data_IF_526180976655
#
_entry.id   IF_526180976655
#
_cell.length_a   1.000
_cell.length_b   1.000
_cell.length_c   1.000
_cell.angle_alpha   90.00
_cell.angle_beta   90.00
_cell.angle_gamma   90.00
#
_symmetry.space_group_name_H-M   'P 1'
#
loop_
_entity.id
_entity.type
_entity.pdbx_description
1 polymer ?
#
# COMPACT_ATOMS: atom_id res chain seq x y z
N UNK A 1 28.38 -14.17 6.06
CA UNK A 1 27.53 -12.99 6.06
C UNK A 1 28.28 -12.38 5.31
N UNK A 2 27.67 -12.19 3.89
CA UNK A 2 27.77 -11.33 2.60
C UNK A 2 27.31 -10.23 2.80
N UNK A 3 27.66 -8.78 2.26
CA UNK A 3 27.04 -7.22 2.59
C UNK A 3 25.20 -7.34 2.13
N UNK A 4 25.41 -8.07 0.86
CA UNK A 4 24.05 -8.50 0.40
C UNK A 4 22.92 -8.90 1.49
N UNK A 5 23.49 -10.21 2.32
CA UNK A 5 23.02 -10.84 2.84
C UNK A 5 22.37 -9.80 4.14
N UNK A 6 23.04 -8.97 4.80
CA UNK A 6 23.23 -7.85 5.51
C UNK A 6 21.99 -6.96 4.96
N UNK A 7 21.87 -6.45 4.22
CA UNK A 7 20.81 -5.50 3.20
C UNK A 7 19.32 -6.26 3.65
N UNK A 8 19.22 -7.43 3.04
CA UNK A 8 18.01 -8.18 2.78
C UNK A 8 17.60 -8.80 4.21
N UNK A 9 18.54 -8.74 5.21
CA UNK A 9 18.17 -9.48 6.70
C UNK A 9 17.39 -7.67 7.30
N UNK A 10 18.33 -6.47 6.85
CA UNK A 10 17.76 -5.13 7.99
C UNK A 10 16.33 -4.69 6.41
N UNK A 11 16.31 -4.93 5.64
CA UNK A 11 14.71 -4.81 5.08
C UNK A 11 13.71 -6.14 5.26
N UNK A 12 13.94 -7.29 5.88
CA UNK A 12 12.85 -8.13 5.99
C UNK A 12 12.65 -7.57 7.95
N UNK A 13 13.56 -7.10 8.56
CA UNK A 13 13.38 -6.83 10.02
C UNK A 13 12.36 -5.63 9.74
N UNK A 14 12.97 -4.65 8.78
CA UNK A 14 12.44 -3.22 8.47
C UNK A 14 10.76 -3.95 8.12
N UNK A 15 10.51 -4.68 7.15
CA UNK A 15 9.33 -4.67 6.41
C UNK A 15 8.17 -5.50 7.75
N UNK A 16 9.01 -6.56 8.30
CA UNK A 16 8.52 -6.91 9.51
C UNK A 16 7.87 -6.04 10.61
N UNK A 17 8.92 -4.63 10.72
CA UNK A 17 8.48 -3.90 11.98
C UNK A 17 7.49 -3.01 11.18
N UNK A 18 7.45 -2.76 10.40
CA UNK A 18 6.29 -2.18 9.53
C UNK A 18 4.73 -3.20 9.02
N UNK A 19 4.89 -4.29 9.15
CA UNK A 19 4.00 -4.95 9.18
C UNK A 19 3.36 -4.83 10.59
N UNK A 20 3.77 -5.08 11.61
CA UNK A 20 3.24 -5.14 13.18
C UNK A 20 3.03 -3.51 13.38
N UNK A 21 3.37 -2.58 12.96
CA UNK A 21 2.68 -0.93 13.26
C UNK A 21 1.57 -0.74 12.60
N UNK A 22 1.42 -1.33 10.94
CA UNK A 22 -0.19 -1.44 10.41
C UNK A 22 -0.84 -2.09 10.78
N UNK A 23 -0.29 -3.31 11.78
CA UNK A 23 -1.71 -4.39 12.56
C UNK A 23 -2.17 -3.32 13.76
N UNK A 24 -1.44 -3.00 14.19
CA UNK A 24 -1.42 -2.34 15.62
C UNK A 24 -2.40 -1.00 15.15
N UNK A 25 -1.94 -0.11 14.06
CA UNK A 25 -2.90 0.58 13.92
C UNK A 25 -4.16 0.06 13.16
N UNK A 26 -4.37 -0.80 12.34
CA UNK A 26 -5.77 -1.57 12.14
C UNK A 26 -6.61 -2.34 13.61
N UNK A 27 -6.07 -2.49 14.28
CA UNK A 27 -7.15 -3.15 15.51
C UNK A 27 -7.33 -1.75 16.59
N UNK A 28 -6.25 -0.84 16.38
CA UNK A 28 -6.54 0.28 17.57
C UNK A 28 -7.06 1.18 16.62
N UNK A 29 -7.48 1.71 15.46
CA UNK A 29 -8.26 2.94 14.97
C UNK A 29 -9.14 1.93 13.42
N UNK A 30 -8.67 1.58 12.75
CA UNK A 30 -9.51 1.31 11.30
C UNK A 30 -10.51 0.16 11.95
N UNK A 31 -10.23 -0.93 12.60
CA UNK A 31 -11.35 -1.64 13.23
C UNK A 31 -12.40 -1.25 14.10
N UNK A 32 -12.42 -0.31 15.35
CA UNK A 32 -13.06 0.77 15.70
C UNK A 32 -14.11 1.43 14.53
N UNK A 33 -13.34 2.05 13.66
CA UNK A 33 -13.99 2.80 12.42
C UNK A 33 -15.27 1.89 12.04
N UNK A 34 -14.19 1.13 11.38
CA UNK A 34 -15.14 -0.47 10.69
C UNK A 34 -16.46 -0.83 11.32
N UNK A 35 -16.16 -0.64 12.81
CA UNK A 35 -17.31 -1.10 13.51
C UNK A 35 -18.33 0.37 13.75
N UNK A 36 -17.54 0.89 13.77
CA UNK A 36 -18.90 2.63 13.95
C UNK A 36 -19.39 3.22 12.82
N UNK A 37 -18.67 2.66 11.54
CA UNK A 37 -19.61 3.05 10.36
C UNK A 37 -20.19 2.19 10.02
N UNK A 38 -21.68 2.45 11.03
CA UNK A 38 -22.81 2.11 10.67
C UNK A 38 -23.84 3.20 9.92
N UNK A 39 -23.54 2.67 8.36
CA UNK A 39 -24.16 3.30 7.08
C UNK A 39 -24.78 4.84 7.20
N UNK A 40 -24.75 5.53 8.30
CA UNK A 40 -25.21 6.88 8.53
C UNK A 40 -24.32 8.06 8.49
N UNK A 41 -23.38 8.04 8.30
CA UNK A 41 -22.37 9.78 7.88
C UNK A 41 -22.31 9.26 6.38
N UNK A 42 -23.15 9.85 5.32
CA UNK A 42 -22.75 10.09 4.12
C UNK A 42 -21.79 11.04 3.32
N UNK A 43 -20.29 10.72 4.26
CA UNK A 43 -19.37 11.61 4.08
C UNK A 43 -17.66 10.04 4.50
N UNK A 44 -17.32 10.01 3.60
CA UNK A 44 -16.01 9.21 4.77
C UNK A 44 -15.54 10.00 5.10
N UNK A 45 -14.84 9.33 6.24
CA UNK A 45 -14.10 9.69 7.01
C UNK A 45 -12.77 10.61 6.48
N UNK A 46 -12.23 11.89 7.31
CA UNK A 46 -11.03 12.24 6.62
C UNK A 46 -10.00 11.26 6.11
N UNK A 47 -8.71 11.14 5.58
CA UNK A 47 -8.06 10.56 5.46
C UNK A 47 -6.92 11.05 6.40
N UNK A 48 -6.20 10.39 6.99
CA UNK A 48 -4.87 10.57 7.71
C UNK A 48 -3.64 10.62 7.08
N UNK A 49 -3.20 12.02 6.70
CA UNK A 49 -2.40 11.98 5.59
C UNK A 49 -0.54 11.27 6.43
N UNK A 50 -0.32 10.68 7.76
CA UNK A 50 0.59 10.32 8.03
C UNK A 50 0.64 9.10 8.08
N UNK A 51 -0.78 8.43 7.64
CA UNK A 51 -0.88 6.19 7.19
C UNK A 51 -0.44 6.25 6.05
N UNK A 52 0.31 5.05 5.97
CA UNK A 52 0.44 4.08 5.13
C UNK A 52 -0.79 3.85 4.77
N UNK A 53 -1.08 4.26 3.34
CA UNK A 53 -2.10 3.57 2.96
C UNK A 53 -2.34 1.93 2.01
N UNK A 54 -3.26 1.69 1.54
CA UNK A 54 -2.74 0.35 0.94
C UNK A 54 -3.57 0.24 -0.10
N UNK A 55 -2.43 -1.04 -1.37
CA UNK A 55 -3.24 -1.49 -2.44
C UNK A 55 -4.06 -2.56 -2.49
N UNK A 56 -5.17 -2.44 -2.96
CA UNK A 56 -5.48 -3.55 -3.68
C UNK A 56 -6.52 -3.73 -4.68
N UNK A 57 -6.98 -4.69 -5.28
CA UNK A 57 -7.47 -5.12 -6.78
C UNK A 57 -8.92 -5.99 -5.94
N UNK A 58 -9.29 -5.72 -4.89
CA UNK A 58 -10.82 -5.90 -4.46
C UNK A 58 -11.18 -4.66 -3.91
N UNK A 59 -12.03 -4.22 -4.80
CA UNK A 59 -13.14 -3.10 -4.77
C UNK A 59 -13.77 -3.16 -3.30
N UNK A 60 -14.46 -3.96 -2.74
CA UNK A 60 -15.36 -4.17 -1.83
C UNK A 60 -14.32 -3.48 -0.70
N UNK A 61 -13.28 -4.30 -0.69
CA UNK A 61 -12.02 -3.91 0.34
C UNK A 61 -11.82 -2.60 0.61
N UNK A 62 -10.99 -1.98 -1.04
CA UNK A 62 -11.05 -0.35 -1.15
C UNK A 62 -12.17 0.26 -0.29
N UNK A 63 -13.28 0.32 -0.91
CA UNK A 63 -14.36 0.99 -0.25
C UNK A 63 -14.70 0.79 1.05
N UNK A 64 -14.51 -0.70 1.60
CA UNK A 64 -14.50 -0.62 3.06
C UNK A 64 -13.91 0.47 3.94
N UNK A 65 -12.17 0.16 3.92
CA UNK A 65 -11.44 0.73 4.23
C UNK A 65 -11.23 2.63 3.76
N UNK A 66 -11.87 2.75 2.68
CA UNK A 66 -11.89 3.85 2.10
C UNK A 66 -13.22 4.77 3.30
N UNK A 67 -14.31 4.07 3.24
CA UNK A 67 -15.30 5.10 4.68
C UNK A 67 -14.65 4.79 5.94
N UNK A 68 -13.38 4.21 6.59
CA UNK A 68 -12.71 3.74 7.56
C UNK A 68 -11.70 5.39 7.47
N UNK A 69 -11.47 6.11 6.22
CA UNK A 69 -10.46 6.62 6.51
C UNK A 69 -9.27 6.69 5.91
N UNK A 70 -8.81 5.34 5.26
CA UNK A 70 -7.52 5.16 5.50
C UNK A 70 -7.69 4.98 3.49
N UNK A 71 -6.28 5.66 3.64
CA UNK A 71 -5.80 6.06 2.23
C UNK A 71 -5.84 4.63 1.29
N UNK A 72 -6.73 4.76 -0.21
CA UNK A 72 -6.58 3.47 -0.45
C UNK A 72 -6.66 3.35 -1.76
N UNK A 73 -5.49 2.78 -2.66
CA UNK A 73 -5.08 2.62 -4.14
C UNK A 73 -5.82 1.49 -4.60
N UNK A 74 -7.16 1.70 -5.33
CA UNK A 74 -7.46 0.57 -5.88
C UNK A 74 -6.78 -0.20 -7.30
N UNK A 75 -5.44 -1.01 -7.07
CA UNK A 75 -5.51 -1.54 -8.69
C UNK A 75 -6.31 -2.50 -9.77
N UNK A 76 -6.21 -1.93 -10.74
CA UNK A 76 -7.14 -2.40 -11.81
C UNK A 76 -6.51 -2.98 -12.96
N UNK A 77 -6.25 -3.88 -13.69
CA UNK A 77 -6.31 -4.04 -14.96
C UNK A 77 -7.11 -3.44 -15.87
N UNK A 78 -6.35 -2.66 -16.97
CA UNK A 78 -6.46 -1.94 -17.92
C UNK A 78 -8.14 -2.50 -18.70
N UNK A 79 -8.18 -3.88 -18.99
CA UNK A 79 -9.67 -4.40 -19.47
C UNK A 79 -10.42 -4.35 -18.38
N UNK A 80 -10.43 -4.06 -17.11
CA UNK A 80 -11.42 -3.67 -16.06
C UNK A 80 -11.84 -2.47 -15.62
N UNK A 81 -11.07 -1.28 -16.16
CA UNK A 81 -11.18 0.13 -16.51
C UNK A 81 -12.48 0.22 -17.28
N UNK A 82 -13.91 0.56 -16.81
CA UNK A 82 -14.61 1.28 -17.60
C UNK A 82 -14.56 2.52 -18.74
N UNK A 83 -14.60 2.55 -20.10
CA UNK A 83 -13.80 3.33 -20.90
C UNK A 83 -14.78 4.85 -20.79
N UNK A 84 -15.54 4.92 -19.98
CA UNK A 84 -16.76 6.19 -19.73
C UNK A 84 -16.19 6.81 -18.03
N UNK A 85 -15.14 5.93 -17.60
CA UNK A 85 -14.70 6.12 -16.22
C UNK A 85 -14.81 7.49 -16.28
N UNK A 86 -14.94 8.54 -15.01
CA UNK A 86 -14.75 9.54 -14.94
C UNK A 86 -13.22 9.62 -14.18
N UNK A 87 -12.34 10.04 -14.64
CA UNK A 87 -10.95 10.75 -14.42
C UNK A 87 -11.02 12.37 -13.75
N UNK A 88 -11.20 12.64 -12.58
CA UNK A 88 -10.96 13.79 -11.33
C UNK A 88 -9.48 14.80 -12.06
N UNK A 89 -8.63 13.94 -11.53
CA UNK A 89 -7.03 14.15 -11.80
C UNK A 89 -6.78 12.87 -11.81
N UNK A 90 -5.69 13.29 -13.04
CA UNK A 90 -4.90 11.75 -13.65
C UNK A 90 -2.95 12.37 -11.99
N UNK A 91 -2.83 11.53 -12.18
CA UNK A 91 -1.71 11.69 -10.98
C UNK A 91 -0.32 10.97 -12.21
N UNK A 92 0.97 12.19 -12.54
CA UNK A 92 1.36 11.84 -12.89
C UNK A 92 2.66 11.06 -12.16
N UNK A 93 3.03 9.66 -12.66
CA UNK A 93 3.76 9.04 -12.03
C UNK A 93 5.34 9.52 -11.75
N UNK A 94 5.72 9.31 -10.66
CA UNK A 94 7.09 9.49 -10.45
C UNK A 94 7.65 8.70 -10.04
N UNK A 95 9.22 8.40 -10.31
CA UNK A 95 9.88 7.66 -9.49
C UNK A 95 10.64 8.32 -8.94
N UNK A 96 10.75 7.98 -7.44
CA UNK A 96 11.43 8.05 -6.39
C UNK A 96 12.75 7.85 -7.17
N UNK A 97 13.85 8.65 -6.53
CA UNK A 97 15.50 9.25 -7.16
C UNK A 97 15.96 8.19 -5.84
N UNK A 98 17.31 8.32 -6.14
CA UNK A 98 18.27 7.19 -5.40
C UNK A 98 17.70 6.00 -4.68
N UNK A 99 16.53 5.10 -5.31
CA UNK A 99 16.37 4.17 -5.29
C UNK A 99 17.90 3.01 -5.49
N UNK A 100 18.34 2.86 -4.28
CA UNK A 100 19.47 1.83 -4.46
C UNK A 100 19.33 0.59 -4.73
N UNK A 101 18.94 0.13 -5.98
CA UNK A 101 18.80 -0.74 -7.03
C UNK A 101 20.00 -2.03 -7.26
N UNK A 102 21.25 -1.41 -7.23
CA UNK A 102 22.41 -2.01 -7.31
C UNK A 102 22.57 -3.49 -7.01
N UNK A 103 22.38 -3.06 -5.78
CA UNK A 103 22.43 -4.11 -4.54
C UNK A 103 21.70 -5.52 -4.92
N UNK A 104 20.55 -5.36 -5.69
CA UNK A 104 19.52 -6.42 -6.40
C UNK A 104 20.09 -6.45 -7.95
N UNK A 105 21.23 -6.30 -8.02
CA UNK A 105 21.69 -7.15 -9.21
C UNK A 105 22.48 -7.69 -9.32
N UNK A 106 22.72 -8.82 -10.25
CA UNK A 106 24.08 -9.87 -10.03
C UNK A 106 24.15 -10.39 -11.42
N UNK A 107 25.18 -9.88 -11.84
CA UNK A 107 25.85 -10.01 -12.86
C UNK A 107 25.14 -9.53 -14.13
N UNK A 108 24.67 -8.24 -13.96
CA UNK A 108 23.72 -7.07 -14.72
C UNK A 108 22.11 -7.37 -15.07
N UNK A 109 22.45 -8.68 -13.94
CA UNK A 109 20.24 -9.30 -14.03
C UNK A 109 19.95 -8.63 -12.92
N UNK A 110 18.87 -8.11 -13.13
CA UNK A 110 18.14 -7.69 -11.85
C UNK A 110 17.44 -8.85 -11.06
N UNK A 111 18.11 -9.45 -9.90
CA UNK A 111 17.64 -10.25 -9.36
C UNK A 111 15.85 -9.53 -8.33
N UNK A 112 15.21 -10.71 -8.35
CA UNK A 112 14.62 -10.34 -7.06
C UNK A 112 14.09 -10.73 -5.77
N UNK A 113 15.09 -10.08 -4.97
CA UNK A 113 15.17 -10.07 -3.60
C UNK A 113 13.82 -10.61 -2.87
N UNK A 114 12.69 -10.19 -3.56
CA UNK A 114 11.75 -10.30 -2.56
C UNK A 114 10.70 -10.91 -3.20
N UNK A 115 10.20 -12.03 -2.91
CA UNK A 115 9.40 -12.88 -4.04
C UNK A 115 8.01 -12.20 -4.25
N UNK A 116 7.33 -11.69 -4.96
CA UNK A 116 5.99 -11.81 -5.60
C UNK A 116 5.19 -12.41 -4.89
N UNK A 117 4.44 -11.84 -3.77
CA UNK A 117 3.47 -12.62 -3.01
C UNK A 117 2.37 -13.03 -4.17
#
# INVERSE_FOLDING_TARGET
LTYRDIIVFVAQAQRSFLDIIAFMDYVEIVQPHLATSSWSSWSPLPGDPKWMGCFTDDSKTCHTFFDAGVPMWLVRTEAYIPRDINIIKPVILTFPDNITKSIFSEAGKAVQPFPLL
#
